data_IF_466439826240
#
_entry.id   IF_466439826240
#
_cell.length_a   1.000
_cell.length_b   1.000
_cell.length_c   1.000
_cell.angle_alpha   90.00
_cell.angle_beta   90.00
_cell.angle_gamma   90.00
#
_symmetry.space_group_name_H-M   'P 1'
#
loop_
_entity.id
_entity.type
_entity.pdbx_description
1 polymer ?
#
# COMPACT_ATOMS: atom_id res chain seq x y z
N UNK A 1 -7.92 20.23 -10.83
CA UNK A 1 -7.97 19.44 -9.38
C UNK A 1 -7.35 18.96 -9.35
N UNK A 2 -7.00 18.95 -7.85
CA UNK A 2 -5.91 18.46 -7.31
C UNK A 2 -5.63 16.66 -7.14
N UNK A 3 -4.75 16.21 -7.76
CA UNK A 3 -3.95 14.73 -7.39
C UNK A 3 -3.00 14.91 -6.51
N UNK A 4 -3.50 13.29 -5.68
CA UNK A 4 -2.14 13.41 -4.54
C UNK A 4 -1.78 11.70 -5.05
N UNK A 5 -0.31 11.49 -4.90
CA UNK A 5 -0.21 10.12 -4.99
C UNK A 5 0.65 10.07 -3.59
N UNK A 6 0.19 8.75 -3.16
CA UNK A 6 0.21 8.06 -1.75
C UNK A 6 0.91 6.64 -2.00
N UNK A 7 2.55 7.10 -1.46
CA UNK A 7 3.00 4.97 -1.39
C UNK A 7 2.63 4.07 -0.32
N UNK A 8 2.60 3.32 -0.57
CA UNK A 8 3.33 2.24 0.88
C UNK A 8 3.40 0.89 0.06
N UNK A 9 4.71 0.11 1.24
CA UNK A 9 5.06 -0.91 1.04
C UNK A 9 4.03 -1.87 1.13
N UNK A 10 3.96 -3.25 0.03
CA UNK A 10 3.00 -3.78 0.62
C UNK A 10 2.67 -4.79 1.63
N UNK A 11 2.81 -4.25 2.75
CA UNK A 11 2.60 -4.55 4.08
C UNK A 11 1.04 -4.14 5.21
N UNK A 12 0.37 -4.89 5.32
CA UNK A 12 -0.58 -4.80 5.59
C UNK A 12 -1.15 -3.77 6.72
N UNK A 13 -0.62 -3.70 7.33
CA UNK A 13 -0.54 -2.98 8.53
C UNK A 13 -0.18 -1.33 8.06
N UNK A 14 0.42 -1.14 7.60
CA UNK A 14 0.83 0.12 6.80
C UNK A 14 0.28 0.56 5.79
N UNK A 15 -0.13 -0.18 4.90
CA UNK A 15 -1.58 0.12 4.18
C UNK A 15 -2.58 0.05 4.43
N UNK A 16 -3.34 -0.30 5.82
CA UNK A 16 -4.54 -0.01 6.05
C UNK A 16 -4.82 1.25 6.56
N UNK A 17 -3.47 2.14 6.91
CA UNK A 17 -3.35 3.28 7.62
C UNK A 17 -3.89 4.28 6.14
N UNK A 18 -2.80 3.76 5.18
CA UNK A 18 -2.96 4.51 4.08
C UNK A 18 -3.99 4.52 3.28
N UNK A 19 -4.80 3.51 3.25
CA UNK A 19 -6.28 3.51 2.20
C UNK A 19 -7.16 4.26 3.00
N UNK A 20 -7.00 4.31 4.44
CA UNK A 20 -8.08 5.14 5.48
C UNK A 20 -7.91 6.60 5.03
N UNK A 21 -6.60 6.88 5.03
CA UNK A 21 -6.19 8.27 4.29
C UNK A 21 -6.53 8.57 2.91
N UNK A 22 -6.56 8.17 2.34
CA UNK A 22 -6.44 7.58 0.71
C UNK A 22 -8.37 7.81 0.71
N UNK A 23 -9.04 6.97 1.27
CA UNK A 23 -10.64 6.86 1.54
C UNK A 23 -11.10 8.62 2.17
N UNK A 24 -10.46 9.45 3.13
CA UNK A 24 -10.73 10.40 3.21
C UNK A 24 -10.69 11.46 2.61
N UNK A 25 -9.74 11.80 1.77
CA UNK A 25 -9.57 12.58 0.79
C UNK A 25 -10.16 12.47 -0.65
N UNK A 26 -10.42 11.25 -0.94
CA UNK A 26 -11.54 10.82 -2.48
C UNK A 26 -12.64 11.46 -1.57
N UNK A 27 -13.11 11.72 -0.47
CA UNK A 27 -14.53 11.48 0.18
C UNK A 27 -14.49 13.57 0.30
N UNK A 28 -12.93 13.92 -0.24
CA UNK A 28 -13.06 15.54 0.12
C UNK A 28 -12.70 16.18 -1.51
N UNK A 29 -13.00 15.49 -2.37
CA UNK A 29 -12.85 15.71 -3.81
C UNK A 29 -11.62 15.86 -4.50
N UNK A 30 -10.95 15.51 -3.69
CA UNK A 30 -9.08 15.01 -4.46
C UNK A 30 -9.44 13.43 -5.06
N UNK A 31 -8.29 13.68 -6.12
CA UNK A 31 -8.12 12.29 -6.98
C UNK A 31 -6.94 11.76 -6.36
N UNK A 32 -6.93 10.92 -5.63
CA UNK A 32 -5.91 10.25 -5.13
C UNK A 32 -5.46 8.71 -5.98
N UNK A 33 -3.95 8.41 -5.96
CA UNK A 33 -3.57 7.25 -7.05
C UNK A 33 -2.81 6.91 -5.51
N UNK A 34 -3.21 5.49 -5.56
CA UNK A 34 -2.03 4.59 -4.47
C UNK A 34 -0.68 3.54 -5.00
N UNK A 35 0.50 3.87 -4.61
CA UNK A 35 1.31 2.80 -5.27
C UNK A 35 1.40 1.89 -4.25
N UNK A 36 1.12 0.93 -4.19
CA UNK A 36 1.54 -0.50 -3.99
C UNK A 36 1.87 -2.12 -3.94
N UNK A 37 1.33 -2.93 -3.70
CA UNK A 37 1.67 -4.64 -3.91
C UNK A 37 0.33 -4.42 -4.58
N UNK A 38 0.16 -5.33 -5.84
CA UNK A 38 -0.81 -5.94 -6.37
C UNK A 38 -1.50 -6.59 -5.80
N UNK A 39 -0.99 -7.10 -4.37
CA UNK A 39 -2.46 -8.19 -3.62
C UNK A 39 -3.25 -7.11 -3.12
N UNK A 40 -2.98 -6.03 -2.54
CA UNK A 40 -3.99 -5.15 -2.17
C UNK A 40 -5.11 -4.21 -3.38
N UNK A 41 -4.74 -4.62 -4.56
CA UNK A 41 -5.59 -3.89 -5.45
C UNK A 41 -7.30 -3.56 -5.07
N UNK A 42 -7.66 -4.19 -4.66
CA UNK A 42 -9.23 -4.70 -3.76
C UNK A 42 -9.43 -3.91 -2.53
N UNK A 43 -8.12 -3.59 -1.92
CA UNK A 43 -8.36 -2.48 -0.78
C UNK A 43 -7.79 -1.10 -1.42
N UNK A 44 -7.58 -0.90 -2.19
CA UNK A 44 -7.37 0.43 -2.69
C UNK A 44 -8.47 1.32 -3.50
N UNK A 45 -8.72 0.44 -4.31
CA UNK A 45 -10.19 0.56 -5.30
C UNK A 45 -11.47 0.76 -4.52
N UNK A 46 -11.50 0.11 -3.53
CA UNK A 46 -12.50 0.23 -2.58
C UNK A 46 -12.65 1.41 -1.85
N UNK A 47 -11.58 2.31 -1.99
CA UNK A 47 -11.53 2.99 -1.40
C UNK A 47 -11.67 4.36 -2.03
N UNK A 48 -11.88 4.08 -3.14
CA UNK A 48 -12.34 4.93 -4.14
C UNK A 48 -10.69 5.64 -4.85
N UNK A 49 -9.67 4.99 -4.40
CA UNK A 49 -8.11 5.89 -5.45
C UNK A 49 -7.96 5.02 -6.29
N UNK A 50 -6.92 5.59 -6.76
CA UNK A 50 -6.44 4.42 -8.13
C UNK A 50 -5.66 3.86 -8.01
N UNK A 51 -5.38 2.65 -8.64
CA UNK A 51 -4.89 1.64 -8.05
C UNK A 51 -3.32 1.63 -8.83
N UNK A 52 -1.91 1.67 -8.12
CA UNK A 52 -1.36 1.78 -9.36
C UNK A 52 0.52 0.63 -8.50
N UNK A 53 0.45 -0.14 -9.56
CA UNK A 53 1.16 -1.56 -9.30
C UNK A 53 2.97 -0.67 -8.65
N UNK A 54 2.88 -1.83 -7.89
CA UNK A 54 4.66 -1.23 -7.49
C UNK A 54 5.35 -1.79 -8.46
N UNK A 55 6.70 -2.16 -8.91
CA UNK A 55 7.58 -2.32 -10.07
C UNK A 55 7.81 -3.91 -8.74
N UNK A 56 7.44 -5.06 -9.87
CA UNK A 56 7.69 -6.45 -9.55
C UNK A 56 8.68 -6.82 -8.97
N UNK A 57 10.08 -6.21 -8.92
CA UNK A 57 11.19 -6.19 -7.86
C UNK A 57 11.00 -5.45 -6.28
N UNK A 58 9.82 -5.02 -6.60
CA UNK A 58 9.86 -4.27 -4.92
C UNK A 58 8.48 -4.90 -4.31
N UNK A 59 7.92 -5.79 -5.19
CA UNK A 59 6.20 -5.59 -4.83
C UNK A 59 6.62 -7.68 -4.35
N UNK A 60 6.33 -7.66 -3.02
CA UNK A 60 6.18 -8.60 -2.29
C UNK A 60 5.14 -9.05 -1.36
N UNK A 61 5.01 -10.45 -0.74
CA UNK A 61 3.71 -10.80 -0.17
C UNK A 61 4.49 -10.83 1.01
N UNK A 62 3.50 -9.82 1.91
CA UNK A 62 3.92 -9.65 3.68
C UNK A 62 3.74 -10.71 4.19
N UNK A 63 2.87 -12.06 3.95
CA UNK A 63 2.97 -13.13 4.60
C UNK A 63 4.45 -13.93 4.25
N UNK A 64 5.20 -13.30 3.13
CA UNK A 64 6.32 -14.25 2.62
C UNK A 64 7.56 -13.43 3.32
N UNK A 65 7.41 -12.57 3.72
CA UNK A 65 8.20 -11.24 4.32
C UNK A 65 9.93 -12.34 5.09
N UNK A 66 9.27 -13.06 6.08
CA UNK A 66 10.20 -13.58 7.07
C UNK A 66 11.33 -14.45 5.78
N UNK A 67 10.44 -15.23 4.59
CA UNK A 67 11.44 -15.81 3.84
C UNK A 67 12.46 -15.13 2.69
N UNK A 68 11.43 -13.59 2.40
CA UNK A 68 12.35 -13.06 1.65
C UNK A 68 13.26 -11.90 2.29
N UNK A 69 13.03 -12.17 3.73
CA UNK A 69 14.16 -11.08 4.16
C UNK A 69 14.27 -12.04 5.64
N UNK A 70 14.76 -13.21 5.67
CA UNK A 70 15.12 -14.10 6.81
C UNK A 70 16.34 -13.52 7.76
N UNK A 71 15.74 -13.44 9.30
CA UNK A 71 16.77 -13.46 10.20
C UNK A 71 16.95 -11.78 10.15
N UNK A 72 16.53 -10.78 9.46
CA UNK A 72 16.44 -9.30 9.77
C UNK A 72 15.53 -8.98 9.99
N UNK A 73 14.65 -8.46 9.60
CA UNK A 73 13.36 -7.83 9.82
C UNK A 73 13.09 -8.53 10.90
N UNK A 74 12.04 -9.17 10.93
CA UNK A 74 11.27 -9.43 12.02
C UNK A 74 11.89 -9.17 13.19
N UNK A 75 12.81 -9.95 13.43
CA UNK A 75 13.33 -9.80 14.58
C UNK A 75 13.87 -8.59 15.22
N UNK A 76 14.38 -8.02 14.39
CA UNK A 76 14.83 -6.95 14.70
C UNK A 76 14.50 -6.00 15.04
N UNK A 77 13.45 -6.22 15.04
CA UNK A 77 13.21 -5.09 15.97
C UNK A 77 11.84 -5.36 16.72
N UNK A 78 11.87 -6.56 16.18
CA UNK A 78 11.04 -6.71 16.82
C UNK A 78 10.48 -6.16 17.77
#
# INVERSE_FOLDING_TARGET
MTRILMTSPPIYGHLVSVVAVAGGLVARGFDVDVLTGAKYRGLVTRAGARFLPLPREVDYDDADLDAFLPGQIGRAHV
#
